data_IF_411440802746
#
_entry.id   IF_411440802746
#
_cell.length_a   1.000
_cell.length_b   1.000
_cell.length_c   1.000
_cell.angle_alpha   90.00
_cell.angle_beta   90.00
_cell.angle_gamma   90.00
#
_symmetry.space_group_name_H-M   'P 1'
#
loop_
_entity.id
_entity.type
_entity.pdbx_description
1 polymer ?
#
# COMPACT_ATOMS: atom_id res chain seq x y z
N UNK A 1 -42.81 19.46 -2.13
CA UNK A 1 -42.05 19.07 -3.46
C UNK A 1 -40.49 19.15 -2.94
N UNK A 2 -39.64 19.78 -2.66
CA UNK A 2 -38.07 19.97 -2.79
C UNK A 2 -37.74 18.98 -1.94
N UNK A 3 -37.98 18.93 -0.54
CA UNK A 3 -37.32 17.37 0.16
C UNK A 3 -37.48 16.24 -0.30
N UNK A 4 -38.62 16.02 -1.38
CA UNK A 4 -38.58 14.73 -2.24
C UNK A 4 -37.32 14.49 -3.13
N UNK A 5 -36.97 15.57 -3.77
CA UNK A 5 -36.15 16.18 -5.12
C UNK A 5 -34.43 15.44 -4.09
N UNK A 6 -34.81 16.22 -2.91
CA UNK A 6 -33.08 16.08 -2.19
C UNK A 6 -32.62 14.71 -1.75
N UNK A 7 -33.96 14.01 -1.33
CA UNK A 7 -33.96 12.36 -1.39
C UNK A 7 -33.94 11.94 -2.55
N UNK A 8 -34.37 11.89 -3.29
CA UNK A 8 -34.13 11.63 -4.17
C UNK A 8 -32.60 11.86 -5.14
N UNK A 9 -32.16 12.89 -5.35
CA UNK A 9 -30.52 13.41 -5.83
C UNK A 9 -29.64 12.72 -4.67
N UNK A 10 -29.88 12.66 -3.16
CA UNK A 10 -28.82 11.68 -2.08
C UNK A 10 -29.08 10.24 -2.99
N UNK A 11 -29.93 9.79 -3.13
CA UNK A 11 -29.83 8.30 -3.80
C UNK A 11 -29.75 7.86 -4.65
N UNK A 12 -29.73 8.38 -5.43
CA UNK A 12 -29.39 8.48 -7.30
C UNK A 12 -27.57 9.04 -7.21
N UNK A 13 -27.71 9.71 -6.39
CA UNK A 13 -25.77 10.04 -6.14
C UNK A 13 -25.12 8.56 -5.52
N UNK A 14 -25.46 8.31 -4.46
CA UNK A 14 -25.01 6.96 -3.64
C UNK A 14 -24.83 5.75 -4.65
N UNK A 15 -26.14 5.45 -5.49
CA UNK A 15 -26.48 4.56 -6.58
C UNK A 15 -24.99 4.26 -7.34
N UNK A 16 -25.01 5.81 -8.21
CA UNK A 16 -23.34 6.03 -8.96
C UNK A 16 -22.15 6.05 -8.64
N UNK A 17 -22.32 6.07 -6.98
CA UNK A 17 -21.04 6.22 -6.15
C UNK A 17 -20.43 4.59 -6.28
N UNK A 18 -21.66 3.88 -6.33
CA UNK A 18 -21.57 2.50 -6.14
C UNK A 18 -21.16 1.45 -7.39
N UNK A 19 -21.50 2.68 -8.80
CA UNK A 19 -21.86 1.57 -10.23
C UNK A 19 -20.19 1.71 -10.22
N UNK A 20 -19.48 0.37 -11.13
CA UNK A 20 -18.27 0.04 -11.60
C UNK A 20 -17.80 1.35 -12.21
N UNK A 21 -18.71 2.37 -13.04
CA UNK A 21 -17.92 3.39 -13.39
C UNK A 21 -17.25 4.40 -12.68
N UNK A 22 -17.98 4.27 -11.71
CA UNK A 22 -17.55 5.63 -10.30
C UNK A 22 -16.15 4.71 -9.67
N UNK A 23 -16.66 3.83 -9.24
CA UNK A 23 -15.98 2.33 -8.19
C UNK A 23 -15.59 3.14 -7.46
N UNK A 24 -16.33 4.33 -6.52
CA UNK A 24 -16.33 5.01 -4.65
C UNK A 24 -15.34 6.21 -5.44
N UNK A 25 -15.86 6.77 -6.70
CA UNK A 25 -14.78 7.90 -6.70
C UNK A 25 -15.60 9.12 -6.89
N UNK A 26 -15.94 10.10 -5.44
CA UNK A 26 -16.64 11.15 -5.51
C UNK A 26 -16.55 12.15 -6.67
N UNK A 27 -15.42 12.21 -7.49
CA UNK A 27 -14.92 13.56 -8.59
C UNK A 27 -15.79 12.84 -9.46
N UNK A 28 -15.50 11.24 -10.41
CA UNK A 28 -16.64 10.91 -11.00
C UNK A 28 -17.49 10.99 -10.83
N UNK A 29 -18.09 10.46 -9.89
CA UNK A 29 -19.87 10.47 -9.99
C UNK A 29 -20.73 12.01 -10.06
N UNK A 30 -19.63 12.85 -9.19
CA UNK A 30 -19.94 14.38 -9.24
C UNK A 30 -20.08 14.92 -10.95
N UNK A 31 -19.17 14.60 -11.55
CA UNK A 31 -18.84 14.90 -13.20
C UNK A 31 -20.52 14.39 -13.77
N UNK A 32 -20.29 13.46 -13.45
CA UNK A 32 -21.40 11.98 -13.83
C UNK A 32 -22.75 12.48 -13.76
N UNK A 33 -23.23 13.15 -12.61
CA UNK A 33 -24.32 13.18 -12.31
C UNK A 33 -24.59 14.90 -12.11
N UNK A 34 -23.83 15.79 -12.43
CA UNK A 34 -23.70 17.04 -12.82
C UNK A 34 -23.83 17.86 -11.51
N UNK A 35 -23.45 17.28 -10.07
CA UNK A 35 -23.78 17.81 -8.94
C UNK A 35 -21.68 18.57 -8.34
N UNK A 36 -22.39 19.74 -7.59
CA UNK A 36 -21.42 20.06 -7.06
C UNK A 36 -20.47 19.04 -5.50
N UNK A 37 -19.40 19.24 -5.70
CA UNK A 37 -18.49 18.31 -4.71
C UNK A 37 -18.85 19.04 -3.48
N UNK A 38 -18.97 20.28 -3.25
CA UNK A 38 -19.12 21.03 -1.89
C UNK A 38 -20.10 20.61 -1.32
N UNK A 39 -21.51 20.42 -1.91
CA UNK A 39 -23.22 19.85 -2.03
C UNK A 39 -22.96 18.47 -1.23
N UNK A 40 -22.45 17.60 -1.85
CA UNK A 40 -22.01 16.12 -1.65
C UNK A 40 -21.73 16.27 -0.21
N UNK A 41 -20.66 16.73 -0.15
CA UNK A 41 -19.64 16.84 1.55
C UNK A 41 -20.72 17.28 2.18
N UNK A 42 -21.91 18.86 2.45
CA UNK A 42 -22.42 19.17 3.12
C UNK A 42 -23.24 17.93 3.33
N UNK A 43 -24.01 17.12 2.58
CA UNK A 43 -25.04 16.13 2.79
C UNK A 43 -24.20 15.13 4.10
N UNK A 44 -23.11 14.32 3.39
CA UNK A 44 -22.21 13.79 4.21
C UNK A 44 -21.91 14.48 5.52
N UNK A 45 -21.79 15.76 5.93
CA UNK A 45 -21.81 15.82 7.10
C UNK A 45 -22.70 16.11 8.22
N UNK A 46 -23.67 16.52 7.21
CA UNK A 46 -25.09 17.02 7.69
C UNK A 46 -26.57 16.00 7.91
N UNK A 47 -26.29 14.34 7.04
CA UNK A 47 -27.08 13.59 6.95
C UNK A 47 -26.06 11.75 7.34
N UNK A 48 -26.21 11.25 8.41
CA UNK A 48 -25.65 9.98 9.04
C UNK A 48 -26.01 9.21 8.03
N UNK A 49 -27.46 8.61 7.92
CA UNK A 49 -27.79 7.71 6.73
C UNK A 49 -26.96 8.30 5.22
N UNK A 50 -27.01 9.03 4.74
CA UNK A 50 -26.20 9.59 3.64
C UNK A 50 -24.65 9.18 3.86
N UNK A 51 -23.60 9.98 5.04
CA UNK A 51 -22.37 9.40 5.38
C UNK A 51 -22.15 7.58 5.21
N UNK A 52 -23.16 7.00 5.94
CA UNK A 52 -22.86 6.08 6.35
C UNK A 52 -23.25 4.74 4.87
N UNK A 53 -23.88 5.34 4.08
CA UNK A 53 -24.28 4.79 2.14
C UNK A 53 -23.28 5.13 1.85
N UNK A 54 -22.40 6.37 2.14
CA UNK A 54 -21.39 6.52 1.27
C UNK A 54 -19.99 5.86 1.79
N UNK A 55 -19.87 5.78 2.84
CA UNK A 55 -18.76 5.25 3.45
C UNK A 55 -18.44 3.62 3.40
N UNK A 56 -19.93 2.47 2.94
CA UNK A 56 -19.93 1.27 1.85
C UNK A 56 -19.34 1.98 0.57
N UNK A 57 -20.02 2.60 -0.20
CA UNK A 57 -20.37 2.74 -1.58
C UNK A 57 -18.47 3.01 -1.92
N UNK A 58 -17.78 3.54 -0.82
CA UNK A 58 -16.62 3.99 -1.16
C UNK A 58 -16.17 3.05 -0.80
N UNK A 59 -15.71 2.12 0.07
CA UNK A 59 -15.18 0.81 0.70
C UNK A 59 -15.45 -0.18 -0.54
N UNK A 60 -16.59 -0.55 -1.05
CA UNK A 60 -17.29 -1.34 -2.20
C UNK A 60 -16.31 -1.02 -3.39
N UNK A 61 -16.19 0.21 -3.75
CA UNK A 61 -15.58 0.89 -5.25
C UNK A 61 -13.74 1.14 -5.02
N UNK A 62 -13.39 0.62 -3.63
CA UNK A 62 -11.52 0.66 -3.82
C UNK A 62 -11.71 -0.73 -3.84
N UNK A 63 -12.18 -1.45 -3.24
CA UNK A 63 -12.02 -3.17 -3.62
C UNK A 63 -12.16 -3.43 -5.00
N UNK A 64 -13.38 -2.74 -6.02
CA UNK A 64 -13.56 -2.73 -6.96
C UNK A 64 -12.08 -2.33 -8.15
N UNK A 65 -11.16 -1.42 -7.61
CA UNK A 65 -10.41 -0.81 -8.40
C UNK A 65 -9.24 -1.66 -7.68
N UNK A 66 -9.26 -2.14 -6.50
CA UNK A 66 -7.92 -3.21 -6.36
C UNK A 66 -7.96 -4.23 -7.36
N UNK A 67 -9.34 -5.17 -7.65
CA UNK A 67 -9.55 -5.64 -8.57
C UNK A 67 -8.95 -5.74 -9.73
N UNK A 68 -9.11 -4.27 -10.32
CA UNK A 68 -9.17 -3.81 -11.50
C UNK A 68 -7.62 -3.64 -11.58
N UNK A 69 -6.97 -3.33 -10.42
CA UNK A 69 -5.28 -3.29 -10.55
C UNK A 69 -4.58 -4.24 -10.55
N UNK A 70 -5.04 -5.11 -10.19
CA UNK A 70 -4.63 -6.56 -9.98
C UNK A 70 -4.63 -7.03 -11.03
N UNK A 71 -5.85 -7.22 -11.98
CA UNK A 71 -5.93 -7.41 -13.17
C UNK A 71 -5.08 -6.68 -14.20
N UNK A 72 -4.68 -5.44 -14.17
CA UNK A 72 -3.64 -4.87 -14.51
C UNK A 72 -2.60 -5.34 -14.31
N UNK A 73 -2.38 -5.40 -13.19
CA UNK A 73 -0.46 -5.83 -13.07
C UNK A 73 -0.53 -7.28 -13.44
N UNK A 74 -1.74 -8.15 -13.55
CA UNK A 74 -1.07 -9.76 -13.93
C UNK A 74 -1.26 -9.19 -15.65
N UNK A 75 -1.78 -8.47 -16.36
CA UNK A 75 -1.44 -7.89 -18.08
C UNK A 75 -0.31 -7.27 -18.03
N UNK A 76 0.28 -6.57 -17.20
CA UNK A 76 1.38 -5.34 -17.44
C UNK A 76 2.91 -6.68 -17.04
N UNK A 77 2.49 -7.96 -16.58
CA UNK A 77 3.52 -9.35 -16.32
C UNK A 77 3.23 -10.18 -17.68
N UNK A 78 2.13 -10.30 -17.99
CA UNK A 78 2.06 -11.56 -18.66
C UNK A 78 2.39 -11.29 -20.15
N UNK A 79 1.81 -9.74 -20.20
CA UNK A 79 1.21 -9.92 -21.48
C UNK A 79 2.07 -9.08 -22.43
N UNK A 80 2.32 -7.83 -21.40
CA UNK A 80 3.19 -6.63 -21.86
C UNK A 80 4.79 -6.93 -21.50
N UNK A 81 4.81 -7.61 -20.73
CA UNK A 81 6.42 -8.22 -20.51
C UNK A 81 6.69 -7.15 -19.56
N UNK A 82 6.13 -6.02 -18.56
CA UNK A 82 6.79 -4.99 -18.03
C UNK A 82 7.61 -5.45 -17.21
N UNK A 83 8.83 -4.92 -17.20
CA UNK A 83 9.88 -5.65 -16.42
C UNK A 83 10.01 -5.03 -14.73
N UNK A 84 9.17 -3.64 -14.77
CA UNK A 84 9.05 -3.32 -13.47
C UNK A 84 8.19 -4.00 -12.82
N UNK A 85 6.75 -4.00 -13.61
CA UNK A 85 5.72 -4.98 -12.93
C UNK A 85 6.36 -6.38 -12.44
N UNK A 86 6.94 -7.27 -14.03
CA UNK A 86 7.86 -8.20 -13.28
C UNK A 86 8.56 -8.53 -11.80
N UNK A 87 9.40 -7.48 -11.87
CA UNK A 87 10.27 -7.33 -11.01
C UNK A 87 9.75 -6.91 -9.42
N UNK A 88 8.68 -6.21 -9.30
CA UNK A 88 8.80 -5.83 -8.08
C UNK A 88 7.64 -7.64 -7.67
N UNK A 89 6.54 -7.65 -8.61
CA UNK A 89 5.86 -8.80 -8.22
C UNK A 89 6.58 -10.42 -8.04
N UNK A 90 7.83 -10.50 -8.53
CA UNK A 90 8.67 -11.49 -7.89
C UNK A 90 9.60 -10.99 -6.86
N UNK A 91 9.84 -9.80 -6.27
CA UNK A 91 10.00 -9.37 -4.97
C UNK A 91 9.06 -9.95 -3.83
N UNK A 92 7.65 -9.75 -4.21
CA UNK A 92 6.81 -9.59 -3.39
C UNK A 92 5.83 -11.28 -3.00
N UNK A 93 5.95 -11.81 -4.24
CA UNK A 93 5.90 -13.51 -4.27
C UNK A 93 6.67 -14.84 -3.94
N UNK A 94 8.32 -14.08 -4.45
CA UNK A 94 9.28 -15.01 -3.88
C UNK A 94 10.38 -13.93 -3.17
N UNK A 95 10.50 -13.50 -2.23
CA UNK A 95 11.01 -12.13 -1.47
C UNK A 95 12.60 -13.18 -0.90
N UNK A 96 12.41 -14.14 -0.62
CA UNK A 96 14.01 -15.23 -0.79
C UNK A 96 15.03 -15.57 -1.24
N UNK A 97 14.32 -15.02 -2.95
CA UNK A 97 15.18 -15.13 -4.10
C UNK A 97 15.34 -13.46 -4.24
N UNK A 98 14.36 -12.98 -4.71
CA UNK A 98 14.41 -11.45 -4.76
C UNK A 98 14.30 -10.55 -4.17
N UNK A 99 14.02 -10.35 -2.98
CA UNK A 99 14.48 -9.17 -2.08
C UNK A 99 16.00 -8.44 -2.22
N UNK A 100 15.90 -7.48 -1.85
CA UNK A 100 17.07 -6.32 -1.68
C UNK A 100 17.69 -6.96 -0.91
N UNK A 101 19.21 -6.93 -1.17
CA UNK A 101 20.41 -7.28 -0.82
C UNK A 101 21.41 -6.11 -0.36
N UNK A 102 21.79 -5.77 0.75
CA UNK A 102 22.46 -4.45 1.33
C UNK A 102 23.88 -5.26 1.82
N UNK A 103 24.99 -4.73 1.00
CA UNK A 103 26.01 -5.29 1.48
C UNK A 103 26.84 -3.64 2.35
N UNK A 104 26.42 -3.75 3.71
CA UNK A 104 27.02 -2.75 4.27
C UNK A 104 28.39 -2.54 5.28
N UNK A 105 29.27 -1.82 4.48
CA UNK A 105 30.58 -1.65 5.15
C UNK A 105 30.53 -0.44 6.10
N UNK A 106 30.81 -0.79 7.68
CA UNK A 106 30.87 0.52 8.79
C UNK A 106 32.11 1.06 8.99
N UNK A 107 32.32 2.17 8.39
CA UNK A 107 33.86 2.47 8.61
C UNK A 107 33.83 3.35 10.05
N UNK A 108 32.54 3.62 10.88
CA UNK A 108 32.54 4.03 12.41
C UNK A 108 32.61 3.32 13.55
N UNK A 109 33.64 4.37 14.62
CA UNK A 109 34.11 3.52 15.72
C UNK A 109 32.91 3.54 16.15
N UNK A 110 32.73 2.09 16.47
CA UNK A 110 31.83 1.25 17.78
C UNK A 110 32.32 1.59 18.63
N UNK A 111 31.66 2.57 19.51
CA UNK A 111 32.20 2.38 21.22
C UNK A 111 31.58 1.45 21.47
N UNK A 112 33.24 0.70 22.28
CA UNK A 112 33.08 -0.99 22.99
C UNK A 112 31.92 -0.80 24.22
N UNK A 113 31.36 0.50 24.37
CA UNK A 113 30.58 0.59 25.98
C UNK A 113 29.53 -0.02 25.32
N UNK A 114 28.81 0.11 24.52
CA UNK A 114 27.58 -0.09 23.66
C UNK A 114 27.00 -1.81 22.95
N UNK A 115 28.74 -2.36 23.71
CA UNK A 115 28.43 -3.95 23.18
C UNK A 115 27.77 -4.78 24.05
N UNK A 116 26.52 -5.41 24.15
CA UNK A 116 26.35 -6.29 24.92
C UNK A 116 27.45 -7.56 25.57
N UNK A 117 27.69 -8.02 26.77
CA UNK A 117 28.77 -8.93 27.24
C UNK A 117 28.75 -10.06 26.25
N UNK A 118 27.82 -10.60 25.85
CA UNK A 118 27.48 -11.75 25.23
C UNK A 118 28.08 -11.66 23.54
N UNK A 119 28.03 -10.41 23.65
CA UNK A 119 28.49 -10.31 22.01
C UNK A 119 29.85 -10.09 21.80
N UNK A 120 30.67 -9.86 23.23
CA UNK A 120 32.41 -9.32 22.69
C UNK A 120 32.91 -10.80 23.19
N UNK A 121 32.09 -11.96 23.80
CA UNK A 121 32.72 -13.03 23.96
C UNK A 121 33.04 -14.09 22.53
N UNK A 122 31.78 -13.96 21.47
CA UNK A 122 31.44 -14.59 20.79
C UNK A 122 32.02 -13.66 19.42
N UNK A 123 32.59 -12.60 19.17
CA UNK A 123 33.92 -11.80 18.34
C UNK A 123 35.14 -11.89 18.94
N UNK A 124 35.33 -12.09 20.06
CA UNK A 124 36.85 -13.13 20.68
C UNK A 124 37.10 -14.31 20.23
N UNK A 125 36.14 -15.05 20.00
CA UNK A 125 35.88 -16.29 19.95
C UNK A 125 36.48 -16.41 18.25
N UNK A 126 35.61 -15.68 17.54
CA UNK A 126 35.25 -15.41 15.92
C UNK A 126 36.96 -15.14 15.48
N UNK A 127 37.49 -14.20 16.33
CA UNK A 127 39.11 -13.73 16.15
C UNK A 127 39.84 -14.71 16.34
N UNK A 128 39.84 -15.50 17.38
CA UNK A 128 40.89 -16.44 17.96
C UNK A 128 40.91 -17.49 16.69
N UNK A 129 39.99 -17.50 16.38
CA UNK A 129 39.79 -19.11 15.25
C UNK A 129 39.85 -18.31 13.78
N UNK A 130 40.10 -17.50 13.58
CA UNK A 130 40.49 -16.69 12.28
C UNK A 130 41.97 -16.65 12.30
N UNK A 131 42.56 -15.75 13.61
CA UNK A 131 43.61 -15.98 13.84
C UNK A 131 44.66 -17.44 14.16
N UNK A 132 43.78 -18.30 14.40
CA UNK A 132 44.14 -20.04 14.21
C UNK A 132 44.46 -20.10 13.02
N UNK A 133 43.15 -19.61 11.83
CA UNK A 133 43.19 -20.54 10.37
C UNK A 133 44.27 -19.39 9.40
N UNK A 134 44.80 -18.07 9.95
CA UNK A 134 45.70 -18.17 9.40
C UNK A 134 47.16 -18.08 10.27
N UNK A 135 47.43 -18.91 10.85
CA UNK A 135 48.76 -19.12 10.63
C UNK A 135 49.51 -18.39 11.51
N UNK A 136 49.17 -17.35 12.13
CA UNK A 136 49.72 -16.10 12.94
C UNK A 136 49.32 -16.18 13.84
N UNK A 137 49.77 -17.56 14.67
CA UNK A 137 50.50 -17.75 16.64
C UNK A 137 51.83 -16.57 16.26
N UNK A 138 51.88 -15.99 16.71
CA UNK A 138 53.09 -15.44 17.70
C UNK A 138 52.97 -16.05 18.68
#
# INVERSE_FOLDING_TARGET
>A
MAKNSIINDKKRFIEELRSIRSAGNVLATCIYLGFSRPTMYYWRKNDEEFDHNWSEAVAEGLETRADEAENALRLAVTKDRNITAIIFTLKNLKPERYREKFDIENTGRVASNALKPGFLVTLSRLGKQADAQLGRSR
#
